data_IF_061130778476
#
_entry.id   IF_061130778476
#
_cell.length_a   1.000
_cell.length_b   1.000
_cell.length_c   1.000
_cell.angle_alpha   90.00
_cell.angle_beta   90.00
_cell.angle_gamma   90.00
#
_symmetry.space_group_name_H-M   'P 1'
#
loop_
_entity.id
_entity.type
_entity.pdbx_description
1 polymer ?
#
# COMPACT_ATOMS: atom_id res chain seq x y z
N UNK A 1 20.34 -1.22 -6.49
CA UNK A 1 20.84 -0.91 -7.65
C UNK A 1 20.61 -2.76 -8.21
N UNK A 2 19.85 -2.86 -9.67
CA UNK A 2 20.02 -4.09 -10.43
C UNK A 2 20.86 -4.09 -11.77
N UNK A 3 21.32 -5.01 -11.83
CA UNK A 3 22.43 -5.46 -12.98
C UNK A 3 22.54 -4.64 -13.88
N UNK A 4 21.32 -4.42 -14.87
CA UNK A 4 20.85 -3.60 -16.23
C UNK A 4 20.67 -2.00 -15.82
N UNK A 5 20.90 -1.57 -14.98
CA UNK A 5 20.57 -0.38 -14.81
C UNK A 5 21.87 0.38 -15.06
N UNK A 6 21.54 1.51 -15.77
CA UNK A 6 22.81 2.31 -15.93
C UNK A 6 22.88 3.41 -15.06
N UNK A 7 24.33 4.33 -15.26
CA UNK A 7 24.26 5.29 -13.94
C UNK A 7 23.35 6.26 -14.41
N UNK A 8 23.34 6.20 -15.65
CA UNK A 8 21.93 7.60 -16.12
C UNK A 8 21.02 7.48 -15.62
N UNK A 9 20.33 6.33 -15.75
CA UNK A 9 18.58 6.34 -15.64
C UNK A 9 18.73 6.31 -13.72
N UNK A 10 19.69 5.96 -13.00
CA UNK A 10 19.97 6.12 -11.69
C UNK A 10 19.97 7.35 -11.03
N UNK A 11 21.10 8.17 -11.81
CA UNK A 11 20.93 9.63 -11.63
C UNK A 11 19.55 10.81 -12.01
N UNK A 12 18.95 9.90 -13.48
CA UNK A 12 17.92 10.75 -13.63
C UNK A 12 16.79 11.40 -12.65
N UNK A 13 16.63 9.61 -12.07
CA UNK A 13 15.61 8.93 -11.09
C UNK A 13 16.05 10.01 -9.29
N UNK A 14 17.04 10.29 -9.21
CA UNK A 14 17.53 10.36 -8.10
C UNK A 14 17.38 12.27 -8.05
N UNK A 15 17.94 12.74 -9.50
CA UNK A 15 17.25 14.00 -10.10
C UNK A 15 15.74 14.60 -9.95
N UNK A 16 15.10 13.69 -10.72
CA UNK A 16 13.78 13.92 -10.12
C UNK A 16 13.12 13.80 -9.04
N UNK A 17 13.21 12.90 -8.22
CA UNK A 17 13.22 12.65 -6.63
C UNK A 17 13.50 13.72 -5.83
N UNK A 18 14.47 14.37 -5.57
CA UNK A 18 15.16 15.67 -5.43
C UNK A 18 14.54 17.05 -5.87
N UNK A 19 14.28 17.27 -7.28
CA UNK A 19 13.26 17.79 -7.80
C UNK A 19 11.45 18.40 -7.27
N UNK A 20 11.24 17.21 -6.99
CA UNK A 20 9.70 16.11 -6.44
C UNK A 20 10.18 16.98 -4.50
N UNK A 21 11.25 17.35 -4.15
CA UNK A 21 11.16 17.70 -2.68
C UNK A 21 11.62 16.75 -1.83
N UNK A 22 12.30 15.57 -2.10
CA UNK A 22 12.88 14.18 -1.37
C UNK A 22 13.94 14.98 -0.31
N UNK A 23 14.32 14.84 0.56
CA UNK A 23 15.18 15.37 1.72
C UNK A 23 16.44 14.88 1.34
N UNK A 24 16.69 13.65 0.69
CA UNK A 24 17.83 13.39 0.79
C UNK A 24 17.25 11.93 -0.32
N UNK A 25 18.38 11.23 -1.37
CA UNK A 25 18.16 10.09 -2.12
C UNK A 25 19.57 9.36 -1.97
N UNK A 26 19.29 8.27 -2.05
CA UNK A 26 20.93 7.14 -2.28
C UNK A 26 20.27 5.77 -3.11
N UNK A 27 21.52 5.48 -3.84
CA UNK A 27 21.48 4.35 -4.83
C UNK A 27 21.82 3.17 -3.45
N UNK A 28 21.12 2.19 -3.39
CA UNK A 28 21.13 1.13 -2.15
C UNK A 28 21.68 -0.54 -2.90
N UNK A 29 23.28 -1.27 -2.84
CA UNK A 29 23.40 -2.23 -3.06
C UNK A 29 22.85 -3.62 -2.27
N UNK A 30 22.42 -3.35 -1.15
CA UNK A 30 22.55 -3.63 -0.09
C UNK A 30 22.23 -5.57 -0.38
N UNK A 31 21.29 -6.05 -1.35
CA UNK A 31 21.12 -7.17 -2.24
C UNK A 31 21.92 -7.86 -2.01
N UNK A 32 23.60 -7.37 -3.10
CA UNK A 32 24.42 -7.77 -3.51
C UNK A 32 25.93 -7.93 -2.20
N UNK A 33 25.68 -6.69 -1.56
CA UNK A 33 26.80 -6.36 -0.62
C UNK A 33 26.62 -6.03 0.81
N UNK A 34 25.24 -6.66 1.17
CA UNK A 34 24.62 -6.45 2.44
C UNK A 34 24.81 -5.19 3.77
N UNK A 35 25.21 -4.82 4.70
CA UNK A 35 24.68 -3.62 5.18
C UNK A 35 25.86 -2.24 4.87
N UNK A 36 26.95 -2.58 4.02
CA UNK A 36 28.05 -1.90 3.41
C UNK A 36 27.15 -1.01 2.37
N UNK A 37 26.22 -1.70 1.24
CA UNK A 37 25.52 -1.13 0.04
C UNK A 37 24.56 -0.79 0.69
N UNK A 38 23.75 -0.87 2.35
CA UNK A 38 22.56 0.65 2.37
C UNK A 38 23.63 1.46 3.21
N UNK A 39 24.69 1.71 3.39
CA UNK A 39 25.55 2.61 4.16
C UNK A 39 24.67 4.32 3.96
N UNK A 40 24.96 4.38 2.36
CA UNK A 40 24.49 5.83 2.32
C UNK A 40 22.90 6.11 2.56
N UNK A 41 22.59 5.11 2.31
CA UNK A 41 20.64 5.19 2.54
C UNK A 41 20.52 5.61 4.49
N UNK A 42 21.31 4.79 5.02
CA UNK A 42 21.27 4.90 6.20
C UNK A 42 21.49 6.42 6.73
N UNK A 43 22.39 6.90 6.27
CA UNK A 43 22.61 8.52 6.61
C UNK A 43 21.74 9.61 6.14
N UNK A 44 21.55 8.95 5.16
CA UNK A 44 20.02 9.73 4.64
C UNK A 44 18.84 9.83 5.06
N UNK A 45 18.88 8.41 5.73
CA UNK A 45 17.65 8.19 6.85
C UNK A 45 17.74 9.51 8.24
N UNK A 46 18.77 8.86 8.69
CA UNK A 46 19.07 9.97 9.74
C UNK A 46 18.85 11.63 9.64
N UNK A 47 19.93 11.83 8.62
CA UNK A 47 19.76 13.08 8.55
C UNK A 47 18.63 13.79 7.94
N UNK A 48 17.40 13.06 7.26
CA UNK A 48 16.12 13.06 7.60
C UNK A 48 15.61 13.21 8.97
N UNK A 49 15.42 12.09 9.46
CA UNK A 49 14.96 12.36 11.09
C UNK A 49 15.64 13.12 12.02
N UNK A 50 16.23 14.25 12.06
CA UNK A 50 17.38 15.01 12.16
C UNK A 50 16.35 16.04 11.95
N UNK A 51 15.25 16.09 10.86
CA UNK A 51 14.60 17.45 10.21
C UNK A 51 13.50 17.63 11.25
N UNK A 52 12.73 18.62 11.37
CA UNK A 52 11.84 19.08 11.63
C UNK A 52 10.42 18.31 10.95
N UNK A 53 9.94 17.98 11.46
CA UNK A 53 8.33 17.30 10.68
C UNK A 53 7.05 17.43 11.46
N UNK A 54 6.42 18.05 10.42
CA UNK A 54 4.76 18.30 10.69
C UNK A 54 3.81 17.31 10.22
N UNK A 55 3.65 16.29 10.89
CA UNK A 55 3.15 15.20 10.66
C UNK A 55 1.62 15.47 11.11
N UNK A 56 0.79 15.16 10.36
CA UNK A 56 -0.89 15.23 10.30
C UNK A 56 -1.53 14.27 9.79
N UNK A 57 -3.12 13.99 10.40
CA UNK A 57 -3.57 12.57 10.17
C UNK A 57 -4.33 13.29 8.81
N UNK A 58 -4.68 12.24 7.66
CA UNK A 58 -5.02 12.50 6.84
C UNK A 58 -6.49 13.43 6.52
N UNK A 59 -7.20 12.97 8.11
CA UNK A 59 -8.57 13.18 7.80
C UNK A 59 -8.98 13.02 9.84
N UNK A 60 -9.81 13.91 10.30
CA UNK A 60 -10.23 13.67 11.88
C UNK A 60 -11.06 12.55 11.68
N UNK A 61 -11.07 11.86 13.27
CA UNK A 61 -12.18 10.61 13.07
C UNK A 61 -13.69 11.19 13.28
N UNK A 62 -13.65 12.19 13.57
CA UNK A 62 -15.45 13.16 13.47
C UNK A 62 -16.02 12.87 12.03
N UNK A 63 -15.51 12.82 11.13
CA UNK A 63 -15.57 13.13 9.44
C UNK A 63 -16.32 11.80 9.62
N UNK A 64 -17.77 11.61 9.00
CA UNK A 64 -18.83 10.86 8.05
C UNK A 64 -18.12 9.75 7.05
N UNK A 65 -18.27 8.25 7.64
CA UNK A 65 -18.04 7.28 7.19
C UNK A 65 -17.57 7.70 5.65
N UNK A 66 -18.36 8.28 5.02
CA UNK A 66 -18.19 8.35 3.44
C UNK A 66 -17.18 9.39 2.82
N UNK A 67 -17.26 10.43 3.66
CA UNK A 67 -16.18 11.45 3.64
C UNK A 67 -14.43 11.24 4.10
N UNK A 68 -14.40 10.40 4.86
CA UNK A 68 -13.14 9.57 5.13
C UNK A 68 -12.64 8.16 4.41
N UNK A 69 -13.66 7.81 3.75
CA UNK A 69 -13.44 7.22 2.03
C UNK A 69 -12.48 7.94 1.10
N UNK A 70 -13.41 9.10 0.91
CA UNK A 70 -13.51 10.02 0.24
C UNK A 70 -12.67 11.09 0.20
N UNK A 71 -11.58 11.41 1.34
CA UNK A 71 -10.68 11.46 1.19
C UNK A 71 -9.28 10.73 1.10
N UNK A 72 -9.67 9.93 1.42
CA UNK A 72 -8.81 8.92 0.77
C UNK A 72 -8.68 8.87 -0.65
N UNK A 73 -9.63 8.31 -0.90
CA UNK A 73 -9.44 8.22 -2.91
C UNK A 73 -9.15 9.58 -3.41
N UNK A 74 -9.55 10.81 -3.01
CA UNK A 74 -9.18 11.66 -3.64
C UNK A 74 -8.09 12.85 -3.71
N UNK A 75 -7.62 12.37 -2.04
CA UNK A 75 -6.49 13.28 -1.77
C UNK A 75 -4.54 12.34 -2.02
N UNK A 76 -5.32 10.96 -1.82
CA UNK A 76 -4.55 10.14 -2.01
C UNK A 76 -3.99 9.47 -3.06
N UNK A 77 -5.22 8.85 -3.89
CA UNK A 77 -5.43 8.14 -4.85
C UNK A 77 -5.50 8.84 -6.33
N UNK A 78 -5.82 10.27 -6.10
CA UNK A 78 -6.36 10.94 -7.47
C UNK A 78 -7.44 10.71 -8.06
N UNK A 79 -8.54 9.70 -7.57
CA UNK A 79 -9.77 9.83 -8.06
C UNK A 79 -10.41 11.11 -8.23
N UNK A 80 -11.65 11.03 -8.95
CA UNK A 80 -12.57 12.17 -9.22
C UNK A 80 -13.57 12.36 -8.07
N UNK A 81 -13.96 11.20 -7.34
CA UNK A 81 -15.08 10.93 -6.60
C UNK A 81 -14.91 9.29 -6.00
N UNK A 82 -15.84 9.04 -5.09
CA UNK A 82 -16.24 7.43 -4.95
C UNK A 82 -17.71 7.18 -5.30
N UNK A 83 -17.61 5.76 -5.67
CA UNK A 83 -19.08 5.12 -6.28
C UNK A 83 -19.45 4.12 -5.32
N UNK A 84 -20.31 4.13 -4.43
CA UNK A 84 -20.62 3.05 -3.63
C UNK A 84 -22.03 2.33 -3.76
N UNK A 85 -21.52 1.04 -4.10
CA UNK A 85 -23.04 0.45 -4.29
C UNK A 85 -23.42 0.64 -2.92
N UNK A 86 -25.06 -0.51 -3.43
CA UNK A 86 -26.20 -0.30 -2.36
C UNK A 86 -25.92 -1.23 -0.69
N UNK A 87 -24.90 -2.12 -1.38
CA UNK A 87 -24.93 -3.08 -0.11
C UNK A 87 -24.00 -2.24 1.21
N UNK A 88 -22.50 -1.61 0.50
CA UNK A 88 -21.70 -0.29 0.71
C UNK A 88 -22.48 0.60 1.52
N UNK A 89 -23.42 1.48 1.49
CA UNK A 89 -24.23 2.08 1.72
C UNK A 89 -24.95 2.13 2.71
N UNK A 90 -26.03 0.84 2.58
CA UNK A 90 -26.70 0.34 4.04
C UNK A 90 -25.54 -0.13 5.09
N UNK A 91 -24.88 -0.62 4.83
CA UNK A 91 -23.63 -1.12 6.08
C UNK A 91 -22.81 0.40 6.51
N UNK A 92 -22.35 1.49 5.88
CA UNK A 92 -21.82 2.84 6.38
C UNK A 92 -22.91 3.21 6.98
N UNK A 93 -24.41 3.21 7.07
CA UNK A 93 -25.30 3.93 7.71
C UNK A 93 -25.52 3.14 8.94
N UNK A 94 -25.58 1.29 8.56
CA UNK A 94 -25.88 1.02 10.20
C UNK A 94 -24.78 0.73 11.01
N UNK A 95 -23.31 0.81 10.39
CA UNK A 95 -22.20 1.38 11.48
C UNK A 95 -22.06 2.47 12.22
N UNK A 96 -22.91 3.32 11.21
CA UNK A 96 -22.96 5.19 11.83
C UNK A 96 -23.94 4.94 13.17
N UNK A 97 -24.82 4.51 12.79
CA UNK A 97 -26.79 4.08 13.47
C UNK A 97 -25.64 3.61 14.66
N UNK A 98 -24.94 2.18 14.67
CA UNK A 98 -24.40 1.99 16.04
C UNK A 98 -23.27 2.32 16.68
N UNK A 99 -22.92 3.44 16.45
CA UNK A 99 -21.82 4.55 17.28
C UNK A 99 -20.01 3.86 16.69
N UNK A 100 -20.02 3.17 15.84
CA UNK A 100 -19.00 3.19 14.87
C UNK A 100 -18.43 4.03 13.78
N UNK A 101 -19.33 5.33 14.09
CA UNK A 101 -19.13 6.25 12.70
C UNK A 101 -17.41 7.15 12.90
N UNK A 102 -17.04 6.78 14.38
CA UNK A 102 -15.61 7.49 14.69
C UNK A 102 -14.53 7.09 14.41
N UNK A 103 -14.28 5.23 14.00
CA UNK A 103 -13.39 4.76 13.36
C UNK A 103 -12.88 5.08 12.35
N UNK A 104 -11.46 4.82 12.16
CA UNK A 104 -10.81 5.20 10.45
C UNK A 104 -11.11 3.81 10.05
N UNK A 105 -11.11 4.60 8.76
CA UNK A 105 -11.31 3.35 7.52
C UNK A 105 -10.10 2.35 6.82
N UNK A 106 -9.73 1.61 6.76
CA UNK A 106 -8.84 1.13 5.82
C UNK A 106 -9.42 0.28 4.35
N UNK A 107 -8.66 1.22 3.24
CA UNK A 107 -9.55 0.69 2.19
C UNK A 107 -8.60 -0.86 1.46
N UNK A 108 -9.16 -1.70 1.03
CA UNK A 108 -8.98 -2.91 0.48
C UNK A 108 -9.05 -2.51 -0.95
N UNK A 109 -8.07 -2.32 -2.01
CA UNK A 109 -8.06 -2.47 -3.41
C UNK A 109 -6.35 -3.06 -3.87
N UNK A 110 -6.82 -3.02 -5.12
CA UNK A 110 -5.50 -4.02 -5.56
C UNK A 110 -3.98 -2.79 -5.24
N UNK A 111 -2.76 -3.46 -4.66
CA UNK A 111 -1.74 -2.83 -4.31
C UNK A 111 -0.74 -2.47 -6.13
N UNK A 112 -1.28 -3.09 -7.19
CA UNK A 112 -0.47 -2.17 -8.62
C UNK A 112 -0.98 -1.50 -9.05
N UNK A 113 -1.94 -0.19 -8.68
CA UNK A 113 -2.11 0.64 -9.10
C UNK A 113 -2.88 1.73 -8.30
N UNK A 114 -2.77 3.15 -8.20
CA UNK A 114 -3.57 3.85 -7.06
C UNK A 114 -5.10 3.74 -7.23
N UNK A 115 -5.32 3.68 -8.98
CA UNK A 115 -7.11 3.14 -8.87
C UNK A 115 -7.37 1.74 -8.09
N UNK A 116 -8.90 1.51 -8.73
CA UNK A 116 -9.07 0.14 -8.23
C UNK A 116 -8.64 -0.84 -9.33
N UNK A 117 -8.33 -0.28 -10.61
CA UNK A 117 -8.37 -1.28 -11.43
C UNK A 117 -6.14 -1.45 -11.59
N UNK A 118 -5.71 -2.28 -11.58
CA UNK A 118 -4.60 -3.09 -11.52
C UNK A 118 -3.80 -2.50 -12.52
N UNK A 119 -4.75 -2.20 -14.21
CA UNK A 119 -3.82 -1.99 -15.34
C UNK A 119 -3.34 -0.68 -15.50
N UNK A 120 -4.27 0.60 -14.73
CA UNK A 120 -4.17 1.69 -14.95
C UNK A 120 -2.63 1.70 -14.03
N UNK A 121 -1.51 2.00 -14.91
CA UNK A 121 -0.17 2.48 -14.08
C UNK A 121 -0.10 3.56 -14.27
N UNK A 122 1.10 3.92 -13.46
CA UNK A 122 1.68 5.06 -13.17
C UNK A 122 0.83 6.37 -12.21
N UNK A 123 0.27 7.54 -12.74
CA UNK A 123 -0.40 8.65 -11.97
C UNK A 123 -1.70 8.39 -12.43
N UNK A 124 -2.15 7.50 -12.10
CA UNK A 124 -3.96 7.92 -12.89
C UNK A 124 -5.04 8.91 -12.42
N UNK A 125 -5.93 9.28 -13.32
CA UNK A 125 -6.52 10.44 -12.59
C UNK A 125 -7.75 10.45 -13.05
N UNK A 126 -8.80 11.23 -12.22
CA UNK A 126 -10.19 11.29 -12.76
C UNK A 126 -11.14 10.15 -12.92
N UNK A 127 -10.81 9.08 -12.50
CA UNK A 127 -11.47 8.08 -12.05
C UNK A 127 -12.46 8.04 -11.21
N UNK A 128 -13.25 7.30 -11.52
CA UNK A 128 -14.38 7.37 -10.22
C UNK A 128 -13.93 5.93 -9.34
N UNK A 129 -13.75 5.89 -7.61
CA UNK A 129 -13.56 4.45 -6.92
C UNK A 129 -14.91 4.16 -6.20
N UNK A 130 -14.65 2.55 -6.83
CA UNK A 130 -15.94 1.93 -6.59
C UNK A 130 -15.74 1.27 -4.77
N UNK A 131 -16.87 1.62 -4.06
CA UNK A 131 -16.78 0.85 -3.17
C UNK A 131 -18.05 -0.68 -3.03
N UNK A 132 -17.68 -1.54 -2.84
CA UNK A 132 -18.11 -2.61 -3.21
C UNK A 132 -19.34 -3.18 -1.91
N UNK A 133 -18.84 -3.09 -0.90
CA UNK A 133 -18.61 -3.85 0.17
C UNK A 133 -17.95 -2.75 1.46
N UNK A 134 -18.26 -2.66 2.64
CA UNK A 134 -17.96 -2.22 4.18
C UNK A 134 -18.39 -3.34 5.00
N UNK A 135 -16.63 -4.04 5.78
CA UNK A 135 -16.98 -4.72 7.21
C UNK A 135 -16.65 -3.92 8.44
N UNK A 136 -16.89 -4.81 9.28
CA UNK A 136 -16.61 -3.73 10.24
C UNK A 136 -15.34 -4.93 11.37
N UNK A 137 -14.52 -4.13 11.53
CA UNK A 137 -13.58 -5.14 12.02
C UNK A 137 -13.66 -4.71 14.19
N UNK A 138 -14.39 -4.65 14.83
CA UNK A 138 -14.55 -3.82 16.07
C UNK A 138 -13.47 -4.05 16.58
N UNK A 139 -12.86 -5.35 16.88
CA UNK A 139 -11.76 -5.77 17.50
C UNK A 139 -10.56 -5.07 17.63
N UNK A 140 -10.07 -4.61 16.37
CA UNK A 140 -9.16 -3.90 15.67
C UNK A 140 -9.21 -2.81 15.73
N UNK A 141 -10.62 -1.83 15.86
CA UNK A 141 -11.36 -0.76 15.78
C UNK A 141 -11.01 -0.11 13.91
N UNK A 142 -11.26 -0.58 13.13
CA UNK A 142 -11.46 -0.24 12.16
C UNK A 142 -12.55 -0.70 11.33
N UNK A 143 -13.31 0.04 10.09
CA UNK A 143 -13.72 -0.48 9.02
C UNK A 143 -13.09 -1.06 7.97
N UNK A 144 -13.34 -1.66 7.42
CA UNK A 144 -13.00 -2.10 5.80
C UNK A 144 -13.50 -1.96 4.97
N UNK A 145 -12.92 -0.91 3.99
CA UNK A 145 -14.17 -0.65 3.05
C UNK A 145 -13.64 -1.67 0.96
N UNK A 146 -13.93 -2.31 0.73
CA UNK A 146 -13.72 -3.71 -0.14
C UNK A 146 -14.13 -2.30 -1.93
N UNK A 147 -13.01 -1.86 -2.65
CA UNK A 147 -13.29 -1.95 -3.96
C UNK A 147 -13.11 -2.55 -5.07
N UNK A 148 -12.68 -4.11 -4.68
CA UNK A 148 -12.68 -5.09 -5.52
C UNK A 148 -12.55 -6.52 -5.11
N UNK A 149 -12.50 -7.42 -5.50
CA UNK A 149 -12.53 -8.42 -5.31
C UNK A 149 -11.21 -9.22 -4.42
N UNK A 150 -11.36 -8.95 -3.07
CA UNK A 150 -10.08 -9.52 -2.61
C UNK A 150 -10.19 -10.63 -2.05
N UNK A 151 -8.79 -11.44 -2.58
CA UNK A 151 -8.73 -13.16 -2.03
C UNK A 151 -8.02 -12.48 -1.21
N UNK A 152 -9.00 -13.15 0.11
CA UNK A 152 -8.98 -13.52 1.78
C UNK A 152 -8.01 -15.06 1.57
N UNK A 153 -8.18 -16.19 0.82
CA UNK A 153 -7.50 -17.31 0.81
C UNK A 153 -6.64 -17.20 -0.77
N UNK A 154 -5.59 -17.57 -0.39
CA UNK A 154 -5.13 -18.06 -1.56
C UNK A 154 -5.18 -19.14 -1.94
N UNK A 155 -5.08 -19.67 -3.13
CA UNK A 155 -5.14 -20.86 -3.63
C UNK A 155 -3.60 -21.60 -4.01
N UNK A 156 -3.46 -23.24 -4.61
CA UNK A 156 -2.52 -23.47 -4.77
C UNK A 156 -2.18 -23.24 -6.43
N UNK A 157 -1.00 -23.25 -6.58
CA UNK A 157 -0.18 -22.96 -8.14
C UNK A 157 -0.76 -24.68 -8.88
N UNK A 158 -0.84 -24.60 -9.96
CA UNK A 158 -0.72 -25.98 -10.80
C UNK A 158 0.07 -26.87 -10.29
N UNK A 159 1.40 -26.38 -9.97
CA UNK A 159 2.45 -27.18 -9.47
C UNK A 159 2.97 -26.69 -8.25
N UNK A 160 2.15 -27.46 -7.08
CA UNK A 160 2.65 -26.88 -5.94
C UNK A 160 4.18 -26.79 -5.66
N UNK A 161 4.74 -25.98 -4.71
CA UNK A 161 6.35 -26.27 -4.04
C UNK A 161 6.06 -27.18 -3.21
N UNK A 162 5.34 -27.54 -2.99
CA UNK A 162 4.85 -28.92 -1.64
C UNK A 162 5.58 -30.12 -2.16
N UNK A 163 5.41 -30.58 -3.68
CA UNK A 163 5.83 -31.60 -4.55
C UNK A 163 7.31 -31.51 -4.41
N UNK A 164 7.93 -31.09 -4.13
CA UNK A 164 9.48 -30.63 -3.94
C UNK A 164 10.34 -30.46 -2.74
N UNK A 165 9.53 -30.63 -1.98
CA UNK A 165 9.55 -30.26 -0.66
C UNK A 165 10.30 -31.24 -0.32
N UNK A 166 11.14 -31.43 0.68
CA UNK A 166 11.98 -32.77 0.84
C UNK A 166 12.71 -32.16 2.25
N UNK A 167 13.31 -33.54 2.98
CA UNK A 167 14.09 -33.55 3.86
C UNK A 167 15.28 -35.13 3.71
N UNK A 168 16.79 -34.16 3.53
CA UNK A 168 17.57 -35.32 3.23
C UNK A 168 18.07 -35.85 4.39
N UNK A 169 18.72 -37.24 4.16
CA UNK A 169 19.24 -37.80 5.28
C UNK A 169 20.09 -37.29 6.60
N UNK A 170 20.33 -35.83 6.52
CA UNK A 170 21.19 -35.10 7.22
C UNK A 170 20.40 -34.95 7.70
N UNK A 171 19.09 -34.50 7.59
CA UNK A 171 17.79 -33.28 7.84
C UNK A 171 18.01 -32.31 7.62
N UNK A 172 18.35 -31.98 6.32
CA UNK A 172 18.49 -30.93 5.69
C UNK A 172 17.20 -30.88 4.94
N UNK A 173 16.24 -29.90 4.86
CA UNK A 173 15.25 -29.60 4.27
C UNK A 173 15.28 -28.97 2.38
N UNK A 174 14.86 -29.53 1.35
CA UNK A 174 14.89 -29.34 0.16
C UNK A 174 13.79 -28.74 -0.25
N UNK A 175 13.96 -27.45 -1.76
CA UNK A 175 12.78 -27.10 -2.44
C UNK A 175 11.72 -26.59 -1.60
N UNK A 176 12.41 -25.83 -0.47
CA UNK A 176 11.38 -24.33 -0.04
C UNK A 176 11.67 -23.39 -0.21
N UNK A 177 12.98 -22.94 -0.50
CA UNK A 177 14.02 -21.93 -1.22
C UNK A 177 14.41 -21.90 -2.11
#
# INVERSE_FOLDING_TARGET
>A
RFPDDTDRELNAIQKIAQEAGAVATAVSDAFSTGGDGAQALAKAVVQAADQPSHFEFLYPLDLPLKEKIETIATRIYGAAGVDYSPLANRRLQLYSDLGYGKLPVCIAKTQYSLSHDPALMGRPTGFQFPIRDVRLASGAGFLFALSGDIRTMPGLPSEPAARRIDIDAAGNITGLT
#
